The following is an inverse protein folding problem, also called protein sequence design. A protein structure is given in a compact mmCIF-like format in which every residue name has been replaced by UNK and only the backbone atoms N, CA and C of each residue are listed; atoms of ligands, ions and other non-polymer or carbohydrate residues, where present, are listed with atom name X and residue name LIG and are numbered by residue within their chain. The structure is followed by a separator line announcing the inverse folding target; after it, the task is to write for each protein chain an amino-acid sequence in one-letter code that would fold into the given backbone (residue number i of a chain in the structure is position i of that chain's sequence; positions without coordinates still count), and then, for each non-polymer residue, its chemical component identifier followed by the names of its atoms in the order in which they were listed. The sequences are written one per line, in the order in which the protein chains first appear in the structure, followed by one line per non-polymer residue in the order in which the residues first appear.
data_IF_434856972432
#
_entry.id   IF_434856972432
#
_cell.length_a   1.000
_cell.length_b   1.000
_cell.length_c   1.000
_cell.angle_alpha   90.00
_cell.angle_beta   90.00
_cell.angle_gamma   90.00
#
_symmetry.space_group_name_H-M   'P 1'
#
loop_
_entity.id
_entity.type
_entity.pdbx_description
1 polymer ?
#
# COMPACT_ATOMS: atom_id res chain seq x y z
N UNK A 1 -23.47 -27.86 -5.57
CA UNK A 1 -24.55 -26.75 -6.84
C UNK A 1 -24.75 -25.68 -5.51
N UNK A 2 -24.04 -24.47 -5.85
CA UNK A 2 -24.50 -23.28 -4.51
C UNK A 2 -26.23 -22.79 -4.40
N UNK A 3 -26.80 -23.21 -3.48
CA UNK A 3 -27.78 -22.83 -2.81
C UNK A 3 -28.12 -21.27 -4.25
N UNK A 4 -28.94 -21.37 -4.59
CA UNK A 4 -29.38 -19.64 -5.28
C UNK A 4 -29.01 -18.75 -4.38
N UNK A 5 -30.11 -18.73 -3.27
CA UNK A 5 -29.97 -18.11 -2.22
C UNK A 5 -29.17 -16.89 -1.60
N UNK A 6 -27.73 -17.96 -1.94
CA UNK A 6 -26.34 -17.04 -1.15
C UNK A 6 -25.37 -17.15 -2.22
N UNK A 7 -25.89 -16.32 -3.52
CA UNK A 7 -24.77 -16.19 -4.31
C UNK A 7 -23.77 -14.81 -4.13
N UNK A 8 -22.94 -15.21 -3.69
CA UNK A 8 -21.70 -13.99 -3.48
C UNK A 8 -21.55 -12.97 -4.01
N UNK A 9 -21.32 -13.66 -5.52
CA UNK A 9 -20.52 -12.42 -6.73
C UNK A 9 -22.07 -11.52 -6.88
N UNK A 10 -23.78 -11.79 -6.61
CA UNK A 10 -24.41 -11.26 -6.82
C UNK A 10 -24.57 -10.00 -5.29
N UNK A 11 -24.54 -10.73 -4.46
CA UNK A 11 -24.57 -9.37 -3.00
C UNK A 11 -23.53 -9.08 -2.50
N UNK A 12 -22.37 -9.14 -3.40
CA UNK A 12 -21.20 -8.00 -3.56
C UNK A 12 -21.02 -7.38 -4.73
N UNK A 13 -21.96 -7.56 -5.68
CA UNK A 13 -21.99 -6.36 -6.86
C UNK A 13 -22.21 -5.46 -6.37
N UNK A 14 -21.51 -4.07 -7.15
CA UNK A 14 -21.75 -2.60 -7.07
C UNK A 14 -21.78 -2.32 -8.18
N UNK A 15 -22.49 -1.42 -8.54
CA UNK A 15 -22.06 -0.22 -10.00
C UNK A 15 -22.16 0.80 -9.21
N UNK A 16 -21.31 1.34 -10.09
CA UNK A 16 -20.26 2.88 -10.52
C UNK A 16 -20.99 3.55 -11.28
N UNK A 17 -21.23 5.26 -11.26
CA UNK A 17 -21.30 5.23 -12.41
C UNK A 17 -20.70 6.74 -12.42
N UNK A 18 -19.91 6.45 -13.77
CA UNK A 18 -18.84 8.13 -13.66
C UNK A 18 -19.11 8.84 -15.20
N UNK A 19 -20.02 10.15 -14.68
CA UNK A 19 -20.19 11.14 -15.71
C UNK A 19 -19.06 11.98 -16.01
N UNK A 20 -17.71 12.31 -15.84
CA UNK A 20 -16.38 12.53 -15.81
C UNK A 20 -15.90 12.41 -16.74
N UNK A 21 -15.29 12.89 -18.03
CA UNK A 21 -14.60 13.19 -18.95
C UNK A 21 -13.39 12.76 -18.65
N UNK A 22 -13.02 13.23 -17.29
CA UNK A 22 -11.62 13.49 -17.06
C UNK A 22 -11.03 11.92 -16.99
N UNK A 23 -9.64 11.96 -17.70
CA UNK A 23 -9.02 10.55 -17.45
C UNK A 23 -8.15 10.45 -16.16
N UNK A 24 -8.19 9.48 -15.78
CA UNK A 24 -6.74 9.60 -14.51
C UNK A 24 -5.72 8.75 -15.02
N UNK A 25 -4.39 8.70 -15.48
CA UNK A 25 -3.44 8.16 -16.03
C UNK A 25 -2.81 7.19 -15.18
N UNK A 26 -2.75 7.96 -13.72
CA UNK A 26 -1.82 7.05 -12.35
C UNK A 26 -3.21 7.20 -11.11
N UNK A 27 -3.21 6.12 -10.60
CA UNK A 27 -4.08 6.00 -9.36
C UNK A 27 -2.26 5.29 -8.34
N UNK A 28 -2.13 5.91 -7.14
CA UNK A 28 -1.24 5.87 -6.31
C UNK A 28 -2.08 5.36 -5.31
N UNK A 29 -2.29 3.94 -4.59
CA UNK A 29 -3.11 3.45 -3.90
C UNK A 29 -2.49 2.95 -2.37
N UNK A 30 -1.22 4.15 -1.52
CA UNK A 30 -0.28 4.38 -0.58
C UNK A 30 -1.42 3.51 0.34
N UNK A 31 -0.62 2.19 0.82
CA UNK A 31 -0.72 1.10 2.74
C UNK A 31 0.17 1.91 3.29
N UNK A 32 -0.07 2.47 4.70
CA UNK A 32 0.50 3.30 5.33
C UNK A 32 0.94 2.20 6.35
N UNK A 33 1.77 1.74 6.67
CA UNK A 33 2.39 0.60 7.73
C UNK A 33 2.23 1.75 9.02
N UNK A 34 1.50 0.90 10.12
CA UNK A 34 1.37 1.17 11.28
C UNK A 34 0.83 2.85 11.61
N UNK A 35 0.36 3.00 10.59
CA UNK A 35 -0.23 4.47 10.56
C UNK A 35 -1.93 4.94 10.94
N UNK A 36 -2.17 5.46 12.15
CA UNK A 36 -3.47 5.24 12.98
C UNK A 36 -4.07 7.40 12.46
N UNK A 37 -4.83 7.25 13.00
CA UNK A 37 -5.96 8.18 13.20
C UNK A 37 -5.03 9.29 14.37
N UNK A 38 -4.76 8.59 15.85
CA UNK A 38 -3.83 9.27 16.80
C UNK A 38 -2.48 10.03 16.25
N UNK A 39 -2.05 9.06 15.37
CA UNK A 39 -0.59 10.19 15.08
C UNK A 39 -0.90 11.53 14.32
N UNK A 40 -2.34 11.58 14.02
CA UNK A 40 -2.59 13.66 13.60
C UNK A 40 -2.91 13.85 14.89
N UNK A 41 -2.87 13.68 16.45
CA UNK A 41 -3.08 14.09 17.43
C UNK A 41 -2.36 15.36 17.74
N UNK A 42 -2.80 16.81 18.04
CA UNK A 42 -2.21 18.11 18.12
C UNK A 42 -0.94 18.09 19.15
N UNK A 43 -0.77 17.51 20.23
CA UNK A 43 0.20 17.00 21.01
C UNK A 43 1.50 17.01 19.98
N UNK A 44 1.44 15.64 18.96
CA UNK A 44 2.53 15.90 17.98
C UNK A 44 2.73 16.86 16.67
N UNK A 45 2.15 17.75 16.77
CA UNK A 45 2.28 19.19 16.05
C UNK A 45 3.45 20.01 16.09
N UNK A 46 4.16 19.86 17.52
CA UNK A 46 5.17 19.98 18.07
C UNK A 46 6.82 19.68 17.60
N UNK A 47 6.46 18.13 16.94
CA UNK A 47 7.46 17.52 15.79
C UNK A 47 6.89 17.23 14.81
N UNK A 48 5.82 18.04 14.31
CA UNK A 48 5.89 17.74 13.03
C UNK A 48 5.27 16.42 12.11
N UNK A 49 4.86 15.54 13.31
CA UNK A 49 5.02 14.43 13.31
C UNK A 49 4.17 13.52 11.91
N UNK A 50 2.61 14.35 11.34
CA UNK A 50 2.44 14.04 10.46
C UNK A 50 1.83 15.79 9.34
N UNK A 51 3.07 16.27 9.75
CA UNK A 51 2.74 17.72 9.04
C UNK A 51 2.61 17.84 7.30
N UNK A 52 3.18 17.07 7.05
CA UNK A 52 2.94 16.83 5.50
C UNK A 52 1.45 16.41 5.02
N UNK A 53 0.88 15.37 5.98
CA UNK A 53 -0.29 15.05 5.39
C UNK A 53 -1.48 15.84 5.87
N UNK A 54 -1.53 16.75 7.16
CA UNK A 54 -2.38 17.38 7.55
C UNK A 54 -2.41 18.81 6.03
N UNK A 55 -1.33 19.24 5.99
CA UNK A 55 -1.06 19.77 4.78
C UNK A 55 -1.75 19.56 3.44
N UNK A 56 -2.03 18.27 3.35
CA UNK A 56 -2.24 17.49 2.27
C UNK A 56 -3.84 17.24 2.84
N UNK A 57 -4.22 17.29 3.36
CA UNK A 57 -6.04 17.57 3.55
C UNK A 57 -6.70 18.86 3.80
N UNK A 58 -5.53 19.89 3.93
CA UNK A 58 -5.86 21.11 3.15
C UNK A 58 -5.91 21.74 1.78
N UNK A 59 -5.27 20.67 0.73
CA UNK A 59 -5.63 20.85 -0.43
C UNK A 59 -6.95 20.89 -1.25
N UNK A 60 -7.58 21.49 -1.92
CA UNK A 60 -8.88 21.80 -2.69
C UNK A 60 -9.39 20.58 -2.81
N UNK A 61 -8.96 19.31 -3.67
CA UNK A 61 -9.54 18.54 -4.26
C UNK A 61 -8.90 17.32 -2.73
N UNK A 62 -8.67 17.49 -1.54
CA UNK A 62 -8.56 16.19 -1.03
C UNK A 62 -9.48 16.12 0.04
N UNK A 63 -9.76 15.07 0.32
CA UNK A 63 -10.94 14.41 1.45
C UNK A 63 -10.27 13.72 2.45
N UNK A 64 -10.48 13.68 3.41
CA UNK A 64 -10.38 12.76 5.18
C UNK A 64 -11.29 12.11 5.29
N UNK A 65 -11.27 10.82 5.38
CA UNK A 65 -12.27 10.63 6.04
C UNK A 65 -12.13 10.29 7.39
N UNK A 66 -13.29 10.83 8.54
CA UNK A 66 -13.21 11.08 9.69
C UNK A 66 -13.23 9.81 10.42
N UNK A 67 -14.17 8.61 10.01
CA UNK A 67 -14.60 7.18 10.13
C UNK A 67 -13.83 6.26 9.53
N UNK A 68 -13.06 6.06 9.37
CA UNK A 68 -12.30 4.79 8.53
C UNK A 68 -11.54 3.90 9.74
N UNK A 69 -11.95 2.71 9.10
CA UNK A 69 -11.44 1.20 10.48
C UNK A 69 -11.15 0.60 9.61
N UNK A 70 -9.95 -0.29 10.20
CA UNK A 70 -9.28 -1.22 9.86
C UNK A 70 -10.24 -2.66 9.17
N UNK A 71 -9.64 -2.56 8.07
CA UNK A 71 -10.55 -3.80 7.51
C UNK A 71 -10.14 -5.23 8.58
N UNK A 72 -8.52 -5.35 8.17
CA UNK A 72 -7.99 -6.34 8.94
C UNK A 72 -7.07 -6.09 10.20
N UNK A 73 -6.71 -6.95 10.90
CA UNK A 73 -5.34 -6.51 11.53
C UNK A 73 -4.46 -7.19 11.04
N UNK A 74 -3.25 -6.36 11.64
CA UNK A 74 -1.79 -6.20 11.06
C UNK A 74 -1.38 -6.68 9.25
N UNK A 75 0.13 -6.27 8.78
CA UNK A 75 0.17 -5.85 7.47
C UNK A 75 -0.77 -6.96 6.84
N UNK A 76 -0.41 -8.36 6.66
CA UNK A 76 -0.60 -9.68 6.19
C UNK A 76 -1.63 -9.49 5.59
N UNK A 77 -2.79 -9.30 6.89
CA UNK A 77 -4.30 -9.49 6.58
C UNK A 77 -4.52 -8.36 6.00
N UNK A 78 -4.28 -7.19 6.51
CA UNK A 78 -4.96 -5.78 5.54
C UNK A 78 -4.52 -5.90 4.20
N UNK A 79 -3.59 -6.56 3.44
CA UNK A 79 -2.81 -6.52 2.64
C UNK A 79 -4.01 -8.07 1.77
N UNK A 80 -4.46 -8.79 2.40
CA UNK A 80 -5.33 -10.13 2.12
C UNK A 80 -6.60 -9.76 1.38
N UNK A 81 -7.26 -8.27 2.58
CA UNK A 81 -8.38 -7.64 2.21
C UNK A 81 -8.43 -6.94 0.72
N UNK A 82 -7.35 -5.77 1.12
CA UNK A 82 -7.13 -5.20 -0.27
C UNK A 82 -6.85 -5.36 -1.11
N UNK A 83 -5.94 -6.58 -1.85
CA UNK A 83 -5.67 -7.20 -2.85
C UNK A 83 -6.90 -8.13 -3.23
N UNK A 84 -7.48 -8.59 -2.73
CA UNK A 84 -8.26 -9.98 -3.06
C UNK A 84 -9.72 -9.13 -2.97
N UNK A 85 -10.14 -8.35 -1.98
CA UNK A 85 -11.49 -7.63 -2.07
C UNK A 85 -12.40 -8.29 -0.99
N UNK A 86 -12.38 -9.51 -0.48
CA UNK A 86 -12.55 -10.35 0.38
C UNK A 86 -12.33 -9.61 1.90
N UNK A 87 -13.66 -9.56 2.68
CA UNK A 87 -13.86 -9.30 4.13
C UNK A 87 -12.48 -10.28 4.86
N UNK A 88 -12.27 -9.73 5.81
CA UNK A 88 -11.56 -10.25 7.22
C UNK A 88 -12.43 -11.53 7.76
N UNK A 89 -11.86 -13.07 7.26
CA UNK A 89 -12.24 -13.89 7.67
C UNK A 89 -11.96 -14.15 9.32
N UNK A 90 -10.92 -14.61 9.19
CA UNK A 90 -10.06 -15.58 10.61
C UNK A 90 -8.71 -15.17 10.40
N UNK A 91 -7.97 -15.80 11.43
CA UNK A 91 -6.63 -15.53 11.59
C UNK A 91 -5.91 -16.35 10.49
N UNK A 92 -6.12 -16.99 9.66
CA UNK A 92 -5.17 -17.28 8.86
C UNK A 92 -5.30 -17.04 7.48
N UNK A 93 -3.61 -16.92 7.40
CA UNK A 93 -3.36 -16.12 6.12
C UNK A 93 -4.08 -17.01 5.02
N UNK A 94 -4.76 -16.16 3.71
CA UNK A 94 -5.14 -16.92 2.76
C UNK A 94 -4.05 -17.27 2.03
N UNK A 95 -2.97 -16.98 1.40
CA UNK A 95 -1.57 -17.89 0.92
C UNK A 95 -1.42 -18.75 1.78
N UNK A 96 -1.69 -19.41 3.19
CA UNK A 96 -1.01 -20.00 3.96
C UNK A 96 -2.35 -21.09 4.40
N UNK A 97 -3.47 -20.87 3.48
CA UNK A 97 -4.23 -21.57 3.95
C UNK A 97 -4.26 -23.33 3.59
N UNK A 98 -3.62 -23.37 2.59
CA UNK A 98 -2.95 -24.97 2.25
C UNK A 98 -4.00 -25.02 1.03
N UNK A 99 -4.93 -24.13 0.58
CA UNK A 99 -5.88 -24.01 -0.89
C UNK A 99 -4.83 -23.44 -1.76
N UNK A 100 -5.44 -23.66 -2.63
CA UNK A 100 -5.00 -22.84 -4.12
C UNK A 100 -6.02 -21.87 -4.02
N UNK A 101 -5.95 -20.60 -4.13
CA UNK A 101 -6.66 -19.69 -4.32
C UNK A 101 -6.45 -19.28 -5.55
N UNK A 102 -7.89 -19.12 -6.46
CA UNK A 102 -8.33 -18.70 -7.35
C UNK A 102 -7.72 -17.21 -7.51
N UNK A 103 -7.80 -16.64 -8.71
CA UNK A 103 -8.15 -14.83 -8.86
C UNK A 103 -9.37 -14.37 -8.35
N UNK A 104 -9.67 -13.55 -8.16
CA UNK A 104 -10.39 -13.23 -7.69
C UNK A 104 -11.34 -12.36 -8.39
N UNK A 105 -12.51 -12.47 -9.11
CA UNK A 105 -13.01 -10.95 -9.68
C UNK A 105 -13.11 -9.97 -8.68
N UNK A 106 -13.40 -9.69 -7.95
CA UNK A 106 -13.67 -8.23 -6.94
C UNK A 106 -12.20 -8.04 -6.60
N UNK A 107 -11.00 -8.77 -6.72
CA UNK A 107 -9.51 -8.67 -6.45
C UNK A 107 -9.30 -6.73 -7.14
N UNK A 108 -8.70 -5.95 -6.30
CA UNK A 108 -8.51 -4.68 -6.61
C UNK A 108 -7.66 -4.78 -8.25
N UNK A 109 -7.00 -5.41 -8.48
CA UNK A 109 -6.05 -5.62 -9.39
C UNK A 109 -6.82 -6.28 -10.46
N UNK A 110 -7.74 -7.26 -10.87
CA UNK A 110 -8.41 -7.43 -11.62
C UNK A 110 -9.54 -6.37 -11.98
N UNK A 111 -10.43 -5.63 -10.82
CA UNK A 111 -11.12 -4.41 -11.54
C UNK A 111 -10.62 -3.69 -12.26
N UNK A 112 -9.36 -2.81 -11.51
CA UNK A 112 -8.14 -1.67 -12.38
C UNK A 112 -7.69 -2.44 -13.70
N UNK A 113 -7.52 -3.20 -14.12
CA UNK A 113 -7.13 -4.21 -15.62
C UNK A 113 -8.23 -3.85 -16.38
N UNK A 114 -9.76 -4.37 -15.88
CA UNK A 114 -11.03 -3.73 -17.07
C UNK A 114 -10.77 -2.49 -17.45
N UNK A 115 -10.42 -1.55 -16.59
CA UNK A 115 -10.80 -0.17 -17.07
C UNK A 115 -9.29 0.41 -17.64
N UNK A 116 -8.49 -0.28 -18.25
CA UNK A 116 -7.31 -0.26 -18.80
C UNK A 116 -5.93 0.29 -18.27
N UNK A 117 -5.91 -0.12 -16.51
CA UNK A 117 -4.56 0.08 -16.16
C UNK A 117 -3.42 -1.14 -16.13
N UNK A 118 -2.41 -0.69 -16.08
CA UNK A 118 -1.73 -1.78 -15.87
C UNK A 118 -0.82 -1.51 -14.10
N UNK A 119 -1.00 -2.74 -14.20
CA UNK A 119 -1.20 -2.86 -12.15
C UNK A 119 0.76 -2.73 -11.57
N UNK A 120 0.99 -2.28 -10.68
CA UNK A 120 1.91 -2.41 -10.06
C UNK A 120 1.94 -2.55 -8.61
N UNK A 121 2.95 -3.53 -7.96
CA UNK A 121 3.12 -2.89 -6.87
C UNK A 121 4.13 -2.75 -6.30
N UNK A 122 4.58 -2.52 -5.05
CA UNK A 122 5.60 -1.38 -4.63
C UNK A 122 5.43 -2.14 -2.79
N UNK A 123 6.81 -2.52 -2.85
CA UNK A 123 7.02 -3.00 -1.28
C UNK A 123 8.53 -2.88 -1.15
N UNK A 124 8.55 -2.29 0.13
CA UNK A 124 10.12 -2.29 0.41
C UNK A 124 10.71 -3.95 1.10
N UNK A 125 9.63 -4.46 1.36
CA UNK A 125 10.53 -5.96 2.10
C UNK A 125 10.78 -6.48 0.68
N UNK A 126 11.03 -8.36 1.34
CA UNK A 126 10.72 -9.21 0.43
C UNK A 126 9.90 -9.64 0.11
N UNK A 127 9.35 -9.77 -1.42
CA UNK A 127 8.17 -10.35 -2.21
C UNK A 127 8.22 -12.36 -1.84
N UNK A 128 8.95 -12.90 -1.18
CA UNK A 128 9.44 -14.13 -0.70
C UNK A 128 8.06 -14.37 0.96
N UNK A 129 8.40 -12.74 1.43
CA UNK A 129 7.33 -13.11 2.74
C UNK A 129 6.09 -12.72 2.15
N UNK A 130 5.62 -14.19 2.95
CA UNK A 130 3.87 -14.34 3.01
C UNK A 130 3.51 -14.72 1.54
N UNK A 131 4.72 -15.27 0.44
CA UNK A 131 4.17 -15.56 -0.65
C UNK A 131 3.77 -14.48 -1.48
N UNK A 132 4.31 -13.26 -1.10
CA UNK A 132 3.84 -12.15 -1.49
C UNK A 132 4.03 -11.69 -2.98
N UNK A 133 4.74 -12.62 -3.71
CA UNK A 133 4.72 -12.12 -4.93
C UNK A 133 4.09 -12.95 -6.44
N UNK A 134 3.65 -14.27 -5.25
CA UNK A 134 2.87 -15.58 -6.17
C UNK A 134 1.46 -14.83 -5.94
N UNK A 135 1.22 -14.52 -4.91
CA UNK A 135 -0.24 -13.80 -4.27
C UNK A 135 -0.15 -12.58 -5.22
N UNK A 136 0.13 -11.59 -5.28
CA UNK A 136 -0.45 -10.13 -5.64
C UNK A 136 -0.71 -11.11 -7.45
N UNK A 137 0.47 -11.35 -8.15
CA UNK A 137 0.25 -11.67 -9.49
C UNK A 137 -0.62 -12.48 -9.63
N UNK A 138 -0.81 -13.68 -9.11
CA UNK A 138 -2.21 -14.50 -8.82
C UNK A 138 -3.21 -13.21 -9.36
N UNK A 139 -3.77 -12.32 -8.31
CA UNK A 139 -4.98 -11.19 -8.01
C UNK A 139 -4.63 -9.70 -9.16
N UNK A 140 -3.95 -10.23 -10.18
CA UNK A 140 -3.87 -9.02 -11.55
C UNK A 140 -3.05 -8.38 -11.21
N UNK A 141 -1.91 -8.02 -10.60
CA UNK A 141 -0.66 -7.08 -10.16
C UNK A 141 0.39 -7.57 -11.28
N UNK A 142 0.87 -7.36 -12.19
CA UNK A 142 2.00 -7.55 -13.21
C UNK A 142 3.66 -7.12 -13.11
N UNK A 143 3.48 -5.89 -12.70
CA UNK A 143 4.96 -5.52 -12.36
C UNK A 143 4.90 -5.21 -11.07
N UNK A 144 5.75 -6.14 -9.93
CA UNK A 144 6.17 -6.29 -8.66
C UNK A 144 7.36 -5.52 -8.47
N UNK A 145 7.74 -4.73 -7.67
CA UNK A 145 8.95 -4.21 -6.97
C UNK A 145 9.02 -4.11 -5.48
N UNK A 146 10.25 -5.20 -5.82
CA UNK A 146 10.68 -5.01 -3.94
C UNK A 146 11.95 -4.64 -3.61
N UNK A 147 12.31 -5.35 -2.50
CA UNK A 147 13.71 -4.77 -1.92
C UNK A 147 14.74 -5.32 -2.89
N UNK A 148 14.84 -5.70 -3.45
CA UNK A 148 16.02 -6.11 -4.85
C UNK A 148 16.08 -4.85 -5.30
N UNK A 149 15.22 -4.71 -6.20
CA UNK A 149 14.88 -3.87 -6.77
C UNK A 149 15.67 -2.35 -6.61
N UNK A 150 15.07 -1.78 -5.54
CA UNK A 150 15.13 -0.76 -4.19
C UNK A 150 16.75 -0.23 -3.97
N UNK A 151 17.50 -1.57 -3.89
CA UNK A 151 18.47 -1.66 -3.27
C UNK A 151 19.54 -1.37 -4.79
N UNK A 152 19.24 -2.37 -5.69
CA UNK A 152 19.96 -1.80 -6.97
C UNK A 152 19.59 -0.59 -6.97
N UNK A 153 18.40 0.29 -7.10
CA UNK A 153 18.85 1.17 -7.78
C UNK A 153 19.35 2.34 -6.39
N UNK A 154 18.80 2.06 -4.76
CA UNK A 154 20.08 2.78 -4.08
C UNK A 154 21.51 2.78 -4.24
N UNK A 155 22.40 1.81 -4.69
CA UNK A 155 23.45 1.56 -5.06
C UNK A 155 24.58 2.12 -5.02
N UNK A 156 24.24 3.44 -5.73
CA UNK A 156 25.23 4.73 -6.55
C UNK A 156 24.58 6.01 -5.93
N UNK A 157 23.28 6.11 -4.96
CA UNK A 157 22.83 7.43 -4.54
C UNK A 157 23.11 7.72 -2.59
N UNK A 158 23.10 8.74 -2.31
CA UNK A 158 23.76 9.52 -1.30
C UNK A 158 22.42 9.11 -0.43
N UNK A 159 22.08 7.99 -0.22
CA UNK A 159 21.31 7.50 0.68
C UNK A 159 22.07 7.83 2.17
N UNK A 160 21.03 8.29 3.36
CA UNK A 160 21.25 8.13 4.56
C UNK A 160 21.68 7.19 5.10
N UNK A 161 22.20 6.49 6.11
CA UNK A 161 22.67 5.17 6.40
C UNK A 161 22.20 4.84 7.51
N UNK A 162 21.72 3.68 8.36
CA UNK A 162 21.52 2.88 7.24
C UNK A 162 20.44 3.28 6.47
N UNK A 163 20.08 2.29 5.33
CA UNK A 163 19.33 2.84 3.93
C UNK A 163 18.17 1.27 4.25
N UNK A 164 18.24 0.46 4.85
CA UNK A 164 17.14 -0.57 5.61
C UNK A 164 17.44 -1.10 6.71
N UNK A 165 16.36 -1.75 7.25
CA UNK A 165 15.83 -2.10 8.46
C UNK A 165 15.86 -3.66 8.38
N UNK A 166 15.60 -4.50 9.66
CA UNK A 166 15.25 -6.05 9.39
C UNK A 166 13.94 -6.26 8.84
N UNK A 167 13.44 -5.23 7.83
CA UNK A 167 11.79 -5.65 7.56
C UNK A 167 12.50 -5.32 6.01
N UNK A 168 12.99 -4.47 5.54
CA UNK A 168 13.48 -4.07 4.27
C UNK A 168 14.00 -2.48 4.11
N UNK A 169 13.93 -2.10 2.94
CA UNK A 169 14.46 -0.98 2.66
C UNK A 169 13.65 0.43 2.91
N UNK A 170 13.80 1.33 3.17
CA UNK A 170 13.21 2.38 3.82
C UNK A 170 12.18 2.98 2.62
N UNK A 171 11.53 3.84 2.86
CA UNK A 171 10.17 4.45 2.30
C UNK A 171 10.68 5.56 1.44
N UNK A 172 11.99 6.51 2.04
CA UNK A 172 11.88 7.59 1.41
C UNK A 172 12.76 6.94 -0.59
N UNK A 173 13.53 5.76 -0.11
CA UNK A 173 13.74 5.15 -1.58
C UNK A 173 13.32 4.72 -2.08
N UNK A 174 12.43 4.06 -1.58
CA UNK A 174 11.10 3.04 -2.46
C UNK A 174 10.51 4.69 -3.05
N UNK A 175 9.82 5.36 -2.40
CA UNK A 175 8.92 6.93 -3.22
C UNK A 175 10.09 7.46 -4.55
N UNK A 176 11.31 7.82 -4.02
CA UNK A 176 11.97 7.84 -5.18
C UNK A 176 12.17 6.91 -6.41
N UNK A 177 12.13 6.05 -6.07
CA UNK A 177 11.73 4.60 -7.48
C UNK A 177 10.54 4.61 -8.13
N UNK A 178 9.68 5.11 -7.13
CA UNK A 178 8.57 5.17 -7.98
C UNK A 178 8.41 6.78 -8.23
N UNK A 179 8.98 7.92 -7.93
CA UNK A 179 8.74 9.28 -8.61
C UNK A 179 9.83 9.04 -9.99
N UNK A 180 10.96 8.48 -10.23
CA UNK A 180 11.57 7.89 -11.21
C UNK A 180 11.39 7.50 -12.07
N UNK A 181 11.02 6.02 -11.58
CA UNK A 181 10.13 4.64 -12.43
C UNK A 181 8.74 4.59 -13.31
N UNK A 182 8.25 6.17 -12.74
CA UNK A 182 6.54 6.11 -13.06
C UNK A 182 6.85 6.72 -14.75
N UNK A 183 6.35 6.26 -15.86
CA UNK A 183 6.07 5.89 -17.22
C UNK A 183 4.93 7.08 -16.90
N UNK A 184 5.31 8.49 -17.55
CA UNK A 184 3.96 9.57 -17.86
C UNK A 184 3.11 8.90 -18.95
N UNK A 185 3.37 8.09 -19.70
CA UNK A 185 2.77 7.63 -20.96
C UNK A 185 1.65 5.92 -21.14
N UNK A 186 1.91 5.89 -19.66
CA UNK A 186 1.51 4.64 -19.35
C UNK A 186 0.57 4.65 -18.21
N UNK A 187 -0.96 4.23 -18.34
CA UNK A 187 -1.90 4.20 -17.33
C UNK A 187 -1.87 2.85 -16.42
N UNK A 188 -1.50 3.86 -15.27
CA UNK A 188 -0.98 3.20 -13.74
C UNK A 188 -1.86 3.13 -12.35
N UNK A 189 -2.40 1.71 -12.28
CA UNK A 189 -2.38 1.47 -10.99
C UNK A 189 -1.70 1.20 -9.83
N UNK A 190 -0.80 1.82 -8.96
CA UNK A 190 0.33 1.23 -8.05
C UNK A 190 -0.16 1.34 -6.75
N UNK A 191 -0.23 0.02 -6.35
CA UNK A 191 -0.44 -0.06 -4.47
C UNK A 191 1.01 -0.27 -4.47
N UNK A 192 1.22 0.38 -3.11
CA UNK A 192 2.86 0.58 -2.67
C UNK A 192 2.01 0.57 -1.33
N UNK A 193 2.92 -0.40 -0.53
CA UNK A 193 3.23 -0.73 0.70
C UNK A 193 4.47 -0.16 0.97
N UNK A 194 3.97 0.76 2.48
CA UNK A 194 4.73 0.93 3.20
C UNK A 194 5.46 0.45 4.19
N UNK A 195 6.83 0.56 4.95
CA UNK A 195 7.76 0.03 5.77
C UNK A 195 8.12 0.41 6.91
N UNK A 196 8.85 1.68 6.76
CA UNK A 196 9.57 2.11 8.02
C UNK A 196 8.73 2.68 9.10
N UNK A 197 7.67 2.98 9.04
CA UNK A 197 7.11 2.80 10.51
C UNK A 197 6.37 0.98 11.43
N UNK A 198 7.73 -0.11 10.83
CA UNK A 198 7.52 -1.07 11.85
C UNK A 198 8.07 -1.14 13.19
N UNK A 199 7.75 -2.09 13.79
CA UNK A 199 8.58 -2.22 15.15
C UNK A 199 10.25 -2.44 14.83
N UNK A 200 10.89 -1.97 16.19
CA UNK A 200 12.50 -1.55 15.91
C UNK A 200 12.67 -0.97 15.01
N UNK A 201 12.44 0.32 15.20
CA UNK A 201 12.71 1.75 13.81
C UNK A 201 14.37 1.99 13.61
N UNK A 202 14.87 1.44 12.62
CA UNK A 202 16.38 2.08 12.51
C UNK A 202 16.54 3.21 11.73
N UNK A 203 15.46 3.70 11.19
CA UNK A 203 15.69 5.00 10.38
C UNK A 203 16.12 5.55 10.90
N UNK A 204 17.17 6.68 10.38
CA UNK A 204 18.33 7.72 10.86
C UNK A 204 17.46 8.62 11.08
N UNK A 205 16.49 9.13 11.83
CA UNK A 205 15.67 10.25 12.01
C UNK A 205 16.62 11.64 12.06
N UNK A 206 17.51 11.43 12.76
CA UNK A 206 18.64 12.75 12.86
C UNK A 206 18.54 13.46 11.09
N UNK A 207 19.04 12.42 10.37
CA UNK A 207 19.47 13.09 8.93
C UNK A 207 18.03 13.30 8.24
N UNK A 208 16.84 13.00 8.50
CA UNK A 208 15.59 13.58 8.19
C UNK A 208 15.51 14.86 9.09
N UNK A 209 16.27 15.30 9.58
CA UNK A 209 15.72 16.66 10.44
C UNK A 209 13.99 16.81 11.74
N UNK A 210 14.26 15.14 12.19
CA UNK A 210 13.20 14.97 13.29
C UNK A 210 13.71 15.40 14.65
N UNK A 211 13.24 16.62 15.27
CA UNK A 211 13.15 17.26 16.64
C UNK A 211 13.24 16.08 17.65
N UNK A 212 14.40 15.16 18.21
CA UNK A 212 14.74 13.84 18.97
C UNK A 212 14.27 15.00 20.32
N UNK A 213 14.89 15.53 20.47
CA UNK A 213 15.47 16.46 21.98
C UNK A 213 13.45 17.01 22.42
N UNK A 214 12.71 16.99 21.27
CA UNK A 214 11.26 17.53 21.24
C UNK A 214 10.27 16.25 22.13
N UNK A 215 10.89 15.16 22.04
CA UNK A 215 10.15 13.65 22.06
C UNK A 215 10.58 13.13 23.65
N UNK A 216 9.60 13.84 24.52
CA UNK A 216 9.82 13.62 25.76
C UNK A 216 8.87 12.80 26.15
#
# INVERSE_FOLDING_TARGET
KENPQNNLYELLSQTSHNNSLQTIQHVFYIVSESLSSWHFDKKFDSIGLTSALQDLVKKEHAHMLSAFIESAPRTVKSLDVQITGLPYINDNNLVNSGVILPSFPMAIGNITKTLGYKNNFYYGGSGIWNKLTGFTKKQGFHALYFNNHLLEFAKNKPYPKPIESNWGVHDNILFDYILENTNPHEKTFSMVMTLSNHAIKNVNLKAFGVPLEKIQ
#
